data_IF_347563153301
#
_entry.id   IF_347563153301
#
_cell.length_a   1.000
_cell.length_b   1.000
_cell.length_c   1.000
_cell.angle_alpha   90.00
_cell.angle_beta   90.00
_cell.angle_gamma   90.00
#
_symmetry.space_group_name_H-M   'P 1'
#
loop_
_entity.id
_entity.type
_entity.pdbx_description
1 polymer ?
#
# COMPACT_ATOMS: atom_id res chain seq x y z
N UNK A 1 -69.11 48.57 16.71
CA UNK A 1 -67.55 49.39 15.88
C UNK A 1 -67.03 48.15 16.25
N UNK A 2 -66.68 47.20 15.56
CA UNK A 2 -65.68 46.17 15.81
C UNK A 2 -64.06 46.25 14.49
N UNK A 3 -63.29 46.67 15.31
CA UNK A 3 -62.11 46.44 14.54
C UNK A 3 -61.18 45.09 14.91
N UNK A 4 -61.22 44.37 13.10
CA UNK A 4 -60.78 43.22 13.47
C UNK A 4 -59.78 43.27 12.53
N UNK A 5 -58.58 42.73 13.45
CA UNK A 5 -56.85 43.20 13.71
C UNK A 5 -56.95 41.30 12.72
N UNK A 6 -56.29 41.34 11.62
CA UNK A 6 -56.15 40.12 10.71
C UNK A 6 -54.44 40.60 11.01
N UNK A 7 -54.34 39.03 11.76
CA UNK A 7 -52.47 38.79 11.80
C UNK A 7 -52.23 38.08 10.97
N UNK A 8 -51.36 38.14 10.11
CA UNK A 8 -50.50 37.71 9.17
C UNK A 8 -49.40 37.29 9.16
N UNK A 9 -49.40 35.42 9.68
CA UNK A 9 -48.46 34.72 9.83
C UNK A 9 -47.66 34.14 8.87
N UNK A 10 -46.47 34.90 8.75
CA UNK A 10 -45.72 34.50 8.02
C UNK A 10 -44.80 32.90 8.03
N UNK A 11 -45.23 31.99 7.22
CA UNK A 11 -44.71 30.68 7.30
C UNK A 11 -43.46 30.83 6.19
N UNK A 12 -42.31 31.44 7.33
CA UNK A 12 -40.91 30.87 6.65
C UNK A 12 -40.46 29.45 6.23
N UNK A 13 -41.08 29.14 4.87
CA UNK A 13 -40.20 27.52 5.08
C UNK A 13 -38.60 27.98 4.42
N UNK A 14 -37.89 27.27 5.76
CA UNK A 14 -36.60 27.25 5.62
C UNK A 14 -35.98 25.97 4.67
N UNK A 15 -35.80 25.84 3.51
CA UNK A 15 -35.42 24.88 2.64
C UNK A 15 -34.19 24.61 2.87
N UNK A 16 -33.63 23.34 3.54
CA UNK A 16 -32.33 22.79 4.44
C UNK A 16 -32.27 22.01 2.40
N UNK A 17 -31.05 23.17 2.10
CA UNK A 17 -30.34 22.20 1.02
C UNK A 17 -29.81 20.87 1.56
N UNK A 18 -29.97 19.81 1.33
CA UNK A 18 -29.23 18.48 1.53
C UNK A 18 -28.07 18.45 0.55
N UNK A 19 -27.06 18.88 0.69
CA UNK A 19 -25.69 18.88 0.01
C UNK A 19 -25.73 17.27 0.43
N UNK A 20 -25.71 16.04 -0.44
CA UNK A 20 -25.89 15.10 -1.02
C UNK A 20 -24.08 14.75 -1.09
N UNK A 21 -22.85 14.92 -0.16
CA UNK A 21 -21.35 14.41 -0.39
C UNK A 21 -21.63 13.38 -2.05
N UNK A 22 -21.54 13.67 -2.62
CA UNK A 22 -21.25 12.45 -3.64
C UNK A 22 -20.05 12.09 -3.39
N UNK A 23 -20.11 10.61 -3.02
CA UNK A 23 -19.12 10.13 -2.49
C UNK A 23 -18.83 9.56 -3.54
N UNK A 24 -17.50 10.18 -4.48
CA UNK A 24 -17.07 9.56 -5.69
C UNK A 24 -16.34 8.48 -5.23
N UNK A 25 -16.81 7.33 -5.60
CA UNK A 25 -15.99 5.82 -5.77
C UNK A 25 -15.31 6.15 -6.70
N UNK A 26 -13.92 6.36 -5.86
CA UNK A 26 -12.64 5.86 -6.32
C UNK A 26 -12.87 5.01 -6.37
N UNK A 27 -11.67 4.25 -7.83
CA UNK A 27 -12.29 2.62 -8.29
C UNK A 27 -11.34 1.93 -6.94
N UNK A 28 -12.01 0.90 -6.64
CA UNK A 28 -11.93 0.07 -4.94
C UNK A 28 -10.33 -0.51 -5.43
N UNK A 29 -9.26 -0.15 -4.91
CA UNK A 29 -8.03 -0.71 -5.27
C UNK A 29 -7.73 -2.17 -4.93
N UNK A 30 -7.41 -2.86 -5.75
CA UNK A 30 -7.44 -4.68 -6.31
C UNK A 30 -7.02 -5.02 -4.54
N UNK A 31 -7.42 -5.58 -4.22
CA UNK A 31 -7.78 -6.38 -2.78
C UNK A 31 -7.31 -8.37 -2.69
N UNK A 32 -6.26 -8.46 -1.96
CA UNK A 32 -6.73 -10.25 -1.76
C UNK A 32 -8.33 -10.23 -1.03
N UNK A 33 -8.17 -11.61 -1.92
CA UNK A 33 -9.55 -12.47 -1.53
C UNK A 33 -9.08 -12.81 0.08
N UNK A 34 -7.95 -13.33 0.59
CA UNK A 34 -7.76 -13.86 1.61
C UNK A 34 -6.26 -13.63 1.87
N UNK A 35 -5.68 -13.05 3.43
CA UNK A 35 -4.31 -12.40 3.42
C UNK A 35 -4.25 -13.12 4.71
N UNK A 36 -3.44 -13.91 4.83
CA UNK A 36 -2.63 -13.67 6.45
C UNK A 36 -0.77 -13.38 6.73
N UNK A 37 -0.68 -12.55 7.98
CA UNK A 37 0.55 -12.28 7.82
C UNK A 37 0.86 -12.26 9.22
N UNK A 38 2.09 -13.08 9.31
CA UNK A 38 2.37 -13.52 10.66
C UNK A 38 3.86 -13.17 11.27
N UNK A 39 4.69 -13.04 12.34
CA UNK A 39 6.01 -13.02 12.58
C UNK A 39 6.70 -14.24 12.11
N UNK A 40 7.61 -14.01 11.89
CA UNK A 40 8.45 -15.34 10.91
C UNK A 40 9.17 -15.35 12.99
N UNK A 41 9.37 -16.79 12.51
CA UNK A 41 10.10 -17.45 14.17
C UNK A 41 11.36 -17.04 14.26
N UNK A 42 12.16 -16.55 14.90
CA UNK A 42 13.43 -16.66 15.31
C UNK A 42 14.26 -17.34 14.42
N UNK A 43 15.27 -17.08 13.99
CA UNK A 43 16.57 -18.57 12.92
C UNK A 43 16.78 -19.50 14.19
N UNK A 44 16.45 -20.47 13.85
CA UNK A 44 17.00 -21.55 14.58
C UNK A 44 18.21 -22.32 14.32
N UNK A 45 19.03 -21.61 13.79
CA UNK A 45 20.58 -22.12 13.29
C UNK A 45 20.66 -22.60 12.06
N UNK A 46 19.60 -23.32 10.91
CA UNK A 46 19.28 -23.98 9.93
C UNK A 46 19.17 -22.55 9.16
N UNK A 47 19.85 -22.94 7.92
CA UNK A 47 19.48 -22.05 6.90
C UNK A 47 18.25 -21.72 6.48
N UNK A 48 17.60 -21.09 6.90
CA UNK A 48 15.88 -20.25 6.41
C UNK A 48 15.97 -20.06 5.25
N UNK A 49 15.20 -20.56 4.71
CA UNK A 49 14.70 -19.98 3.33
C UNK A 49 14.03 -18.54 3.02
N UNK A 50 14.64 -17.72 2.42
CA UNK A 50 13.74 -16.37 1.90
C UNK A 50 13.06 -16.77 1.10
N UNK A 51 12.08 -17.55 0.98
CA UNK A 51 10.77 -17.07 -0.48
C UNK A 51 10.12 -15.57 -0.11
N UNK A 52 10.37 -15.02 -1.73
CA UNK A 52 10.26 -13.90 -1.84
C UNK A 52 9.42 -13.42 -3.11
N UNK A 53 8.25 -12.95 -2.66
CA UNK A 53 7.21 -12.50 -3.87
C UNK A 53 6.89 -13.46 -4.71
N UNK A 54 6.75 -15.07 -4.51
CA UNK A 54 6.41 -16.16 -5.27
C UNK A 54 4.88 -16.50 -5.30
N UNK A 55 4.62 -15.63 -6.79
CA UNK A 55 3.89 -16.33 -7.27
C UNK A 55 3.49 -17.39 -7.74
N UNK A 56 2.56 -18.11 -7.13
CA UNK A 56 2.00 -19.55 -7.51
C UNK A 56 0.36 -20.31 -7.65
N UNK A 57 0.08 -19.65 -9.30
CA UNK A 57 -1.41 -19.51 -10.15
C UNK A 57 -2.12 -18.40 -8.99
N UNK A 58 -2.60 -18.72 -8.43
CA UNK A 58 -3.45 -17.71 -8.15
C UNK A 58 -3.15 -17.43 -6.01
N UNK A 59 -1.78 -17.77 -6.01
CA UNK A 59 -1.53 -17.81 -4.31
C UNK A 59 -0.03 -16.44 -4.60
N UNK A 60 0.17 -15.66 -3.97
CA UNK A 60 1.11 -15.12 -3.40
C UNK A 60 1.87 -15.27 -2.14
N UNK A 61 2.92 -15.40 -2.34
CA UNK A 61 3.82 -16.39 -0.80
C UNK A 61 5.01 -15.37 -0.87
N UNK A 62 5.44 -15.01 0.61
CA UNK A 62 6.53 -14.64 1.30
C UNK A 62 6.80 -15.52 2.70
N UNK A 63 8.01 -15.65 3.12
CA UNK A 63 8.46 -16.28 4.10
C UNK A 63 9.80 -15.48 4.58
N UNK A 64 9.91 -15.49 5.94
CA UNK A 64 11.07 -15.17 6.75
C UNK A 64 11.62 -13.65 5.96
N UNK A 65 10.42 -12.87 5.23
CA UNK A 65 11.36 -11.35 4.58
C UNK A 65 11.08 -10.27 5.77
N UNK A 66 11.90 -9.32 5.78
CA UNK A 66 11.93 -8.27 6.19
C UNK A 66 10.85 -7.17 5.61
N UNK A 67 10.35 -6.37 6.38
CA UNK A 67 9.57 -5.64 5.87
C UNK A 67 9.88 -4.59 4.97
N UNK A 68 11.14 -4.50 4.80
CA UNK A 68 11.72 -3.45 3.75
C UNK A 68 11.83 -4.22 2.38
N UNK A 69 11.92 -5.49 2.51
CA UNK A 69 11.98 -6.15 1.14
C UNK A 69 10.80 -6.25 0.54
N UNK A 70 9.59 -6.40 1.65
CA UNK A 70 8.09 -6.89 1.08
C UNK A 70 7.79 -5.39 0.45
N UNK A 71 8.21 -4.33 1.28
CA UNK A 71 8.16 -2.53 0.22
C UNK A 71 8.15 -2.73 -0.80
N UNK A 72 9.88 -3.14 -0.91
CA UNK A 72 10.18 -3.20 -2.39
C UNK A 72 9.81 -4.09 -2.92
N UNK A 73 9.30 -5.13 -3.16
CA UNK A 73 8.87 -6.37 -3.75
C UNK A 73 7.14 -5.24 -4.57
N UNK A 74 6.52 -4.64 -3.64
CA UNK A 74 5.56 -4.47 -3.53
C UNK A 74 5.64 -3.09 -4.98
N UNK A 75 6.89 -2.67 -4.95
CA UNK A 75 6.86 -1.61 -6.28
C UNK A 75 7.48 -2.31 -7.14
N UNK A 76 7.70 -3.95 -7.35
CA UNK A 76 8.29 -3.91 -8.72
C UNK A 76 9.50 -3.96 -8.77
N UNK A 77 10.05 -3.60 -10.41
CA UNK A 77 11.52 -3.94 -10.06
C UNK A 77 11.84 -2.11 -10.00
N UNK A 78 10.92 -1.25 -9.37
CA UNK A 78 11.44 0.61 -9.84
C UNK A 78 13.00 0.22 -9.10
N UNK A 79 12.63 0.12 -7.28
CA UNK A 79 13.59 0.18 -6.97
C UNK A 79 14.55 -1.24 -5.86
N UNK A 80 15.44 -1.30 -7.12
CA UNK A 80 16.57 -2.69 -6.76
C UNK A 80 17.66 -2.56 -5.94
N UNK A 81 18.18 -1.38 -5.83
CA UNK A 81 19.83 -0.76 -5.18
C UNK A 81 19.15 -0.60 -3.85
N UNK A 82 19.98 -1.05 -2.98
CA UNK A 82 20.18 -0.41 -1.39
C UNK A 82 20.26 0.97 -1.77
N UNK A 83 19.23 1.56 -0.54
CA UNK A 83 19.09 2.81 -0.06
C UNK A 83 18.14 4.07 -1.03
N UNK A 84 17.49 3.25 -1.54
CA UNK A 84 16.43 3.53 -2.92
C UNK A 84 15.18 3.59 -1.75
N UNK A 85 15.00 2.97 -0.85
CA UNK A 85 14.05 2.74 -0.09
C UNK A 85 14.21 3.41 1.42
N UNK A 86 13.96 4.52 1.94
CA UNK A 86 14.71 5.45 3.06
C UNK A 86 13.44 5.66 4.03
N UNK A 87 13.51 6.07 5.28
CA UNK A 87 13.05 6.41 6.70
C UNK A 87 12.55 4.95 7.26
N UNK A 88 11.52 5.49 8.26
CA UNK A 88 10.65 4.37 8.65
C UNK A 88 11.80 3.92 10.28
N UNK A 89 11.17 3.12 10.73
CA UNK A 89 11.64 2.90 12.30
C UNK A 89 12.53 1.46 12.08
N UNK A 90 13.28 1.18 12.99
CA UNK A 90 14.50 0.22 12.51
C UNK A 90 14.26 -1.54 12.39
N UNK A 91 12.78 -1.28 12.75
CA UNK A 91 12.38 -3.19 13.05
C UNK A 91 11.97 -3.14 11.30
N UNK A 92 11.77 -2.30 10.46
CA UNK A 92 11.47 -2.54 8.71
C UNK A 92 12.77 -3.59 8.43
N UNK A 93 13.84 -3.53 9.02
CA UNK A 93 14.92 -4.43 8.63
C UNK A 93 15.21 -5.14 9.93
N UNK A 94 14.69 -5.82 10.79
CA UNK A 94 14.82 -6.70 11.79
C UNK A 94 14.02 -8.04 11.81
N UNK A 95 12.76 -7.29 11.78
CA UNK A 95 11.42 -8.10 11.86
C UNK A 95 11.31 -8.69 10.50
N UNK A 96 11.01 -10.04 10.76
CA UNK A 96 10.44 -10.64 9.55
C UNK A 96 8.80 -11.04 9.73
N UNK A 97 8.75 -11.49 8.34
CA UNK A 97 7.35 -11.67 8.43
C UNK A 97 6.94 -12.79 7.28
N UNK A 98 5.96 -13.72 7.69
CA UNK A 98 5.05 -14.73 6.75
C UNK A 98 3.74 -13.99 6.32
N UNK A 99 3.76 -13.74 5.04
CA UNK A 99 2.87 -13.43 4.34
C UNK A 99 1.77 -14.97 3.78
N UNK A 100 1.30 -15.49 3.78
CA UNK A 100 0.46 -16.04 2.16
C UNK A 100 -1.07 -15.46 1.80
N UNK A 101 -1.03 -14.88 0.74
CA UNK A 101 -2.30 -14.68 0.14
C UNK A 101 -2.82 -14.58 -1.06
N UNK A 102 -4.37 -15.26 -1.19
CA UNK A 102 -5.14 -15.40 -2.40
C UNK A 102 -5.45 -14.37 -3.33
N UNK A 103 -5.65 -14.63 -4.61
CA UNK A 103 -5.50 -13.53 -5.63
C UNK A 103 -7.18 -13.86 -6.17
N UNK A 104 -7.68 -13.01 -6.51
CA UNK A 104 -8.82 -13.46 -7.81
C UNK A 104 -8.18 -14.52 -8.80
N UNK A 105 -8.53 -15.53 -9.68
CA UNK A 105 -8.01 -15.83 -10.60
C UNK A 105 -7.82 -14.63 -11.63
N UNK A 106 -6.83 -14.47 -12.60
CA UNK A 106 -6.93 -13.89 -13.47
C UNK A 106 -5.94 -13.09 -12.89
N UNK A 107 -5.85 -12.44 -12.14
CA UNK A 107 -4.84 -10.98 -11.72
C UNK A 107 -3.72 -11.07 -12.38
N UNK A 108 -3.69 -9.53 -13.05
CA UNK A 108 -2.25 -9.20 -13.45
C UNK A 108 -1.04 -9.41 -12.91
N UNK A 109 0.22 -8.85 -12.84
CA UNK A 109 1.23 -8.35 -12.36
C UNK A 109 1.01 -7.40 -11.65
N UNK A 110 0.81 -6.18 -12.40
CA UNK A 110 -0.02 -4.92 -12.07
C UNK A 110 -0.72 -4.75 -10.84
N UNK A 111 -1.60 -5.51 -10.71
CA UNK A 111 -2.98 -5.79 -9.61
C UNK A 111 -2.27 -6.46 -8.71
N UNK A 112 -1.99 -7.27 -8.53
CA UNK A 112 -0.95 -8.32 -7.81
C UNK A 112 -0.34 -6.79 -7.04
N UNK A 113 0.92 -6.86 -7.44
CA UNK A 113 1.64 -5.16 -6.72
C UNK A 113 0.79 -4.38 -5.84
N UNK A 114 -0.50 -4.18 -6.48
CA UNK A 114 -1.22 -3.08 -5.99
C UNK A 114 -1.87 -3.58 -5.05
N UNK A 115 -2.34 -4.81 -4.76
CA UNK A 115 -2.90 -5.50 -3.84
C UNK A 115 -1.92 -5.49 -2.68
N UNK A 116 -0.35 -6.12 -2.92
CA UNK A 116 0.64 -6.32 -2.17
C UNK A 116 0.62 -4.85 -1.22
N UNK A 117 0.55 -3.64 -2.21
CA UNK A 117 0.48 -2.35 -1.30
C UNK A 117 -0.94 -1.88 -0.42
N UNK A 118 -1.77 -2.42 -1.06
CA UNK A 118 -2.86 -2.23 -0.06
C UNK A 118 -2.42 -3.04 1.44
N UNK A 119 -2.68 -4.46 1.18
CA UNK A 119 -1.91 -5.06 2.25
C UNK A 119 -1.12 -4.51 3.54
N UNK A 120 -0.08 -3.81 2.79
CA UNK A 120 0.74 -3.14 3.79
C UNK A 120 0.47 -1.98 4.29
N UNK A 121 -0.58 -1.06 3.66
CA UNK A 121 -0.91 0.33 4.09
C UNK A 121 -2.18 -0.50 5.28
N UNK A 122 -2.95 -1.49 4.53
CA UNK A 122 -3.69 -1.78 5.97
C UNK A 122 -3.18 -2.57 7.56
N UNK A 123 -2.48 -3.84 7.19
CA UNK A 123 -1.73 -4.24 7.94
C UNK A 123 -0.90 -3.93 8.63
N UNK A 124 0.34 -2.78 8.12
CA UNK A 124 1.70 -2.29 8.77
C UNK A 124 0.83 -0.82 9.03
N UNK A 125 0.32 -0.49 8.04
CA UNK A 125 -0.27 0.96 8.57
C UNK A 125 1.15 2.07 7.57
N UNK A 126 1.31 1.17 6.29
CA UNK A 126 2.66 1.94 6.11
C UNK A 126 1.86 2.79 5.19
N UNK A 127 2.84 4.07 5.02
CA UNK A 127 2.20 4.77 3.97
C UNK A 127 3.71 5.65 3.21
N UNK A 128 3.69 5.14 2.12
CA UNK A 128 4.87 5.99 1.19
C UNK A 128 4.35 7.33 0.42
N UNK A 129 5.77 7.62 0.53
CA UNK A 129 5.81 8.96 -1.25
C UNK A 129 7.19 8.93 -1.93
N UNK A 130 7.19 9.37 -3.20
CA UNK A 130 8.52 9.06 -3.94
C UNK A 130 9.28 10.41 -3.75
N UNK A 131 9.89 10.60 -3.52
CA UNK A 131 10.66 11.70 -3.78
C UNK A 131 12.39 11.65 -4.80
N UNK A 132 12.76 12.57 -5.22
CA UNK A 132 13.72 12.50 -6.37
C UNK A 132 14.87 13.18 -5.41
N UNK A 133 15.82 12.08 -5.39
CA UNK A 133 17.21 12.52 -4.58
C UNK A 133 18.92 12.48 -5.28
N UNK A 134 19.57 13.37 -5.46
CA UNK A 134 20.66 13.51 -5.77
C UNK A 134 21.50 12.54 -5.09
N UNK A 135 22.41 11.66 -6.20
CA UNK A 135 23.01 10.41 -5.39
C UNK A 135 24.37 10.57 -5.85
N UNK A 136 25.47 10.45 -5.37
CA UNK A 136 26.65 9.88 -5.85
C UNK A 136 26.88 8.79 -6.66
N UNK A 137 27.19 8.60 -7.93
CA UNK A 137 27.20 7.44 -8.73
C UNK A 137 28.44 7.31 -9.03
N UNK A 138 29.74 6.29 -9.60
CA UNK A 138 30.20 5.86 -10.48
C UNK A 138 29.79 5.42 -11.34
N UNK A 139 30.40 5.94 -12.80
CA UNK A 139 29.99 5.75 -14.08
C UNK A 139 31.45 4.92 -14.67
N UNK A 140 31.29 3.82 -15.36
CA UNK A 140 32.41 3.07 -15.86
C UNK A 140 32.37 4.08 -17.42
N UNK A 141 33.51 4.16 -17.38
CA UNK A 141 33.97 4.74 -18.51
C UNK A 141 34.79 4.19 -19.84
N UNK A 142 35.15 3.79 -20.69
CA UNK A 142 36.04 3.43 -21.36
C UNK A 142 37.13 3.62 -21.11
N UNK A 143 38.36 2.87 -21.04
CA UNK A 143 39.73 3.36 -20.46
C UNK A 143 40.51 3.80 -21.90
N UNK A 144 41.05 5.49 -21.97
CA UNK A 144 41.44 5.46 -23.30
C UNK A 144 42.83 3.99 -23.63
N UNK A 145 42.65 3.60 -24.95
CA UNK A 145 43.98 2.96 -25.75
C UNK A 145 44.45 4.15 -25.86
N UNK A 146 45.65 4.42 -25.39
CA UNK A 146 46.65 5.35 -26.24
C UNK A 146 47.01 4.48 -27.63
#
# INVERSE_FOLDING_TARGET
MARMLCSIVALSFVTTWLVAADQQNAPASPTFEVASVKKSPPPTGTPTIVVFGARKGDSWNTQNATLRRIVRSAHGNRYQMEGQIVGGPGWLDTDRFDIAAKMPPMTTSEDMLAMVQALLADRFKLQTHSETRELSVYALVPARSD
#
